data_IF_564457578488
#
_entry.id   IF_564457578488
#
_cell.length_a   1.000
_cell.length_b   1.000
_cell.length_c   1.000
_cell.angle_alpha   90.00
_cell.angle_beta   90.00
_cell.angle_gamma   90.00
#
_symmetry.space_group_name_H-M   'P 1'
#
loop_
_entity.id
_entity.type
_entity.pdbx_description
1 polymer ?
#
# COMPACT_ATOMS: atom_id res chain seq x y z
N UNK A 1 -36.27 -19.94 32.42
CA UNK A 1 -36.61 -20.01 31.42
C UNK A 1 -36.22 -18.73 30.57
N UNK A 2 -36.34 -17.59 30.92
CA UNK A 2 -36.20 -16.12 30.69
C UNK A 2 -34.63 -15.33 30.73
N UNK A 3 -33.71 -16.02 31.70
CA UNK A 3 -32.27 -15.93 31.67
C UNK A 3 -31.72 -16.79 30.48
N UNK A 4 -32.00 -18.27 30.34
CA UNK A 4 -31.28 -18.77 28.88
C UNK A 4 -31.34 -18.42 27.95
N UNK A 5 -32.71 -17.90 27.57
CA UNK A 5 -33.05 -17.18 26.42
C UNK A 5 -32.45 -15.88 25.80
N UNK A 6 -32.33 -15.03 27.19
CA UNK A 6 -31.48 -13.72 27.08
C UNK A 6 -30.06 -14.07 26.48
N UNK A 7 -29.11 -14.81 27.24
CA UNK A 7 -28.23 -15.09 26.96
C UNK A 7 -27.65 -16.30 25.52
N UNK A 8 -28.77 -16.86 25.05
CA UNK A 8 -28.62 -17.35 23.48
C UNK A 8 -28.78 -16.37 22.75
N UNK A 9 -29.32 -15.23 22.84
CA UNK A 9 -29.52 -13.98 21.84
C UNK A 9 -28.34 -13.26 21.90
N UNK A 10 -28.14 -13.09 23.37
CA UNK A 10 -26.65 -12.27 23.34
C UNK A 10 -25.15 -13.02 23.07
N UNK A 11 -25.72 -14.02 22.87
CA UNK A 11 -23.99 -14.91 21.97
C UNK A 11 -24.30 -15.01 21.01
N UNK A 12 -25.67 -15.21 20.06
CA UNK A 12 -26.05 -14.85 18.46
C UNK A 12 -25.32 -13.90 18.00
N UNK A 13 -25.77 -12.79 18.98
CA UNK A 13 -25.49 -11.43 18.27
C UNK A 13 -23.89 -10.64 18.31
N UNK A 14 -22.98 -11.51 19.49
CA UNK A 14 -21.81 -11.16 18.98
C UNK A 14 -21.03 -11.88 17.67
N UNK A 15 -21.50 -13.51 18.22
CA UNK A 15 -21.29 -14.23 17.16
C UNK A 15 -21.48 -13.42 15.33
N UNK A 16 -22.71 -12.59 15.33
CA UNK A 16 -22.99 -12.10 14.20
C UNK A 16 -21.92 -10.86 14.25
N UNK A 17 -22.00 -9.94 14.84
CA UNK A 17 -20.79 -8.89 15.11
C UNK A 17 -19.20 -9.22 15.07
N UNK A 18 -18.79 -10.41 15.66
CA UNK A 18 -17.54 -10.79 14.74
C UNK A 18 -17.69 -11.08 13.52
N UNK A 19 -18.83 -11.74 12.77
CA UNK A 19 -18.93 -12.30 11.19
C UNK A 19 -18.60 -11.63 10.37
N UNK A 20 -19.07 -10.39 10.82
CA UNK A 20 -19.48 -8.67 10.03
C UNK A 20 -17.80 -8.48 9.77
N UNK A 21 -17.35 -8.35 11.16
CA UNK A 21 -15.80 -7.82 11.22
C UNK A 21 -14.44 -8.35 10.33
N UNK A 22 -15.20 -9.95 10.47
CA UNK A 22 -14.02 -10.66 9.80
C UNK A 22 -14.23 -10.38 7.99
N UNK A 23 -15.63 -9.77 7.33
CA UNK A 23 -16.55 -9.81 6.45
C UNK A 23 -15.47 -8.66 5.89
N UNK A 24 -15.81 -7.46 6.87
CA UNK A 24 -15.73 -6.32 6.68
C UNK A 24 -13.35 -6.07 6.06
N UNK A 25 -12.98 -6.88 7.69
CA UNK A 25 -11.59 -7.13 7.14
C UNK A 25 -10.91 -7.50 5.97
N UNK A 26 -11.58 -9.03 5.77
CA UNK A 26 -11.44 -9.31 4.53
C UNK A 26 -11.72 -8.38 2.71
N UNK A 27 -12.82 -7.95 2.71
CA UNK A 27 -13.16 -7.04 1.89
C UNK A 27 -11.89 -6.25 1.55
N UNK A 28 -11.76 -5.28 2.65
CA UNK A 28 -11.08 -4.05 2.85
C UNK A 28 -9.42 -4.81 2.49
N UNK A 29 -8.59 -6.18 3.01
CA UNK A 29 -7.50 -6.57 2.41
C UNK A 29 -7.28 -6.92 0.84
N UNK A 30 -8.81 -7.31 0.44
CA UNK A 30 -8.62 -7.60 -1.44
C UNK A 30 -8.91 -5.95 -1.90
N UNK A 31 -9.30 -4.95 -1.07
CA UNK A 31 -9.33 -3.79 -1.75
C UNK A 31 -7.25 -3.18 -1.92
N UNK A 32 -6.78 -3.09 -0.56
CA UNK A 32 -5.73 -2.83 -0.48
C UNK A 32 -4.63 -4.11 -1.25
N UNK A 33 -4.74 -5.10 -1.66
CA UNK A 33 -4.24 -5.76 -2.59
C UNK A 33 -4.52 -5.03 -4.10
N UNK A 34 -5.71 -4.83 -4.28
CA UNK A 34 -5.95 -4.45 -5.54
C UNK A 34 -5.50 -2.82 -5.60
N UNK A 35 -5.14 -1.67 -5.08
CA UNK A 35 -4.67 -0.81 -4.82
C UNK A 35 -3.08 -0.70 -4.96
N UNK A 36 -2.69 -1.68 -4.01
CA UNK A 36 -0.64 -2.65 -4.84
C UNK A 36 -0.54 -2.51 -5.59
N UNK A 37 -1.74 -3.60 -6.16
CA UNK A 37 -1.18 -3.77 -7.74
C UNK A 37 -1.14 -2.72 -8.67
N UNK A 38 -2.13 -1.89 -8.86
CA UNK A 38 -2.22 -0.66 -10.18
C UNK A 38 -1.25 -0.02 -8.92
N UNK A 39 -0.44 0.31 -7.80
CA UNK A 39 0.68 1.25 -7.73
C UNK A 39 1.76 0.20 -8.01
N UNK A 40 2.09 -1.15 -7.97
CA UNK A 40 3.03 -1.80 -8.82
C UNK A 40 3.34 -1.88 -10.00
N UNK A 41 2.29 -2.13 -10.43
CA UNK A 41 2.71 -1.93 -12.19
C UNK A 41 2.30 -0.47 -12.94
N UNK A 42 2.33 0.23 -12.39
CA UNK A 42 2.25 1.31 -12.39
C UNK A 42 0.45 1.74 -13.47
N UNK A 43 -0.04 1.42 -13.04
CA UNK A 43 -1.29 1.62 -13.84
C UNK A 43 -2.12 2.99 -13.32
N UNK A 44 -2.95 3.57 -14.33
CA UNK A 44 -4.08 4.54 -13.84
C UNK A 44 -4.68 4.38 -12.60
N UNK A 45 -4.92 5.48 -11.36
CA UNK A 45 -5.66 5.28 -10.18
C UNK A 45 -7.65 4.85 -10.54
N UNK A 46 -7.88 5.38 -12.27
CA UNK A 46 -9.41 5.07 -12.67
C UNK A 46 -9.55 3.87 -12.49
N UNK A 47 -8.30 2.58 -12.76
CA UNK A 47 -8.75 1.16 -12.90
C UNK A 47 -9.12 0.62 -11.58
N UNK A 48 -9.15 1.50 -10.66
CA UNK A 48 -9.59 0.73 -9.21
C UNK A 48 -10.87 0.42 -9.01
N UNK A 49 -12.03 1.08 -9.37
CA UNK A 49 -12.96 0.75 -9.51
C UNK A 49 -14.00 -0.27 -10.88
N UNK A 50 -12.89 -0.07 -11.95
CA UNK A 50 -13.13 -1.24 -12.54
C UNK A 50 -12.42 -2.49 -12.55
N UNK A 51 -11.70 -2.19 -11.61
CA UNK A 51 -10.91 -4.09 -11.18
C UNK A 51 -11.72 -4.57 -9.66
N UNK A 52 -12.48 -3.64 -9.23
CA UNK A 52 -13.00 -4.22 -8.05
C UNK A 52 -14.35 -5.26 -8.58
N UNK A 53 -15.09 -4.00 -9.61
CA UNK A 53 -15.86 -4.92 -10.01
C UNK A 53 -15.72 -5.79 -11.03
N UNK A 54 -14.75 -5.70 -11.36
CA UNK A 54 -14.10 -7.32 -12.30
C UNK A 54 -14.06 -8.52 -11.08
N UNK A 55 -13.39 -8.50 -10.28
CA UNK A 55 -13.35 -9.07 -9.09
C UNK A 55 -14.48 -9.79 -8.12
N UNK A 56 -15.71 -8.69 -7.86
CA UNK A 56 -17.21 -9.23 -8.18
C UNK A 56 -18.34 -9.84 -8.74
N UNK A 57 -17.53 -9.69 -10.39
CA UNK A 57 -17.76 -10.75 -11.46
C UNK A 57 -17.78 -11.99 -11.40
N UNK A 58 -16.28 -11.96 -11.02
CA UNK A 58 -15.51 -13.43 -10.40
C UNK A 58 -15.73 -14.09 -8.79
N UNK A 59 -16.98 -13.39 -8.53
CA UNK A 59 -17.09 -13.98 -7.23
C UNK A 59 -16.96 -13.84 -6.00
N UNK A 60 -16.08 -12.53 -5.93
CA UNK A 60 -15.23 -12.00 -4.75
C UNK A 60 -16.63 -11.47 -3.97
N UNK A 61 -16.77 -11.41 -3.04
CA UNK A 61 -17.61 -10.70 -2.15
C UNK A 61 -17.38 -8.98 -1.55
N UNK A 62 -16.92 -8.35 -2.37
CA UNK A 62 -16.47 -6.79 -2.73
C UNK A 62 -17.56 -6.01 -2.49
N UNK A 63 -17.81 -5.22 -1.81
CA UNK A 63 -18.29 -3.83 -1.65
C UNK A 63 -18.31 -3.03 -2.24
N UNK A 64 -18.73 -2.29 -3.20
CA UNK A 64 -18.90 -1.22 -4.04
C UNK A 64 -18.02 -0.17 -3.55
N UNK A 65 -18.36 0.28 -2.23
CA UNK A 65 -18.16 1.59 -1.31
C UNK A 65 -16.74 1.32 -1.28
N UNK A 66 -15.94 2.85 -1.84
CA UNK A 66 -14.83 3.48 -2.13
C UNK A 66 -14.19 2.70 -3.16
N UNK A 67 -15.03 2.62 -4.19
CA UNK A 67 -14.49 2.32 -5.30
C UNK A 67 -13.92 3.44 -6.43
N UNK A 68 -13.26 4.12 -5.83
CA UNK A 68 -12.76 5.44 -6.46
C UNK A 68 -11.48 5.89 -6.77
N UNK A 69 -10.60 6.52 -7.52
CA UNK A 69 -9.45 7.00 -7.70
C UNK A 69 -9.12 7.64 -6.51
N UNK A 70 -9.82 8.16 -5.62
CA UNK A 70 -8.94 9.35 -4.64
C UNK A 70 -8.82 8.08 -3.69
N UNK A 71 -9.67 6.65 -3.50
CA UNK A 71 -9.70 5.93 -2.28
C UNK A 71 -8.36 5.13 -3.02
N UNK A 72 -8.41 4.81 -3.78
CA UNK A 72 -6.96 3.67 -4.30
C UNK A 72 -6.12 5.01 -4.08
N UNK A 73 -5.66 6.24 -4.33
CA UNK A 73 -4.88 6.83 -3.65
C UNK A 73 -4.17 6.88 -2.43
N UNK A 74 -5.37 7.51 -1.16
CA UNK A 74 -5.16 7.14 0.35
C UNK A 74 -4.93 6.01 0.41
N UNK A 75 -5.25 4.74 -0.21
CA UNK A 75 -4.99 3.33 0.31
C UNK A 75 -3.67 3.23 -0.33
N UNK A 76 -2.93 3.50 -1.31
CA UNK A 76 -1.50 3.63 -1.45
C UNK A 76 -0.82 4.15 -0.96
N UNK A 77 -1.02 5.13 -0.01
CA UNK A 77 -0.60 6.10 0.33
C UNK A 77 -0.15 5.45 1.88
N UNK A 78 -1.46 4.81 2.93
CA UNK A 78 -1.04 4.46 4.16
C UNK A 78 -0.16 2.82 3.41
N UNK A 79 0.13 2.46 2.43
CA UNK A 79 1.01 1.18 1.81
C UNK A 79 2.33 1.60 1.49
N UNK A 80 2.73 2.60 1.23
CA UNK A 80 3.81 3.61 1.44
C UNK A 80 4.50 3.71 2.56
N UNK A 81 3.62 4.61 3.59
CA UNK A 81 4.42 4.84 4.52
C UNK A 81 4.19 3.42 5.61
N UNK A 82 3.69 2.58 5.84
CA UNK A 82 3.86 1.12 5.91
C UNK A 82 5.32 0.55 5.59
N UNK A 83 5.73 0.71 4.23
CA UNK A 83 7.10 0.49 3.48
C UNK A 83 8.06 1.27 3.78
N UNK A 84 8.08 2.97 4.30
CA UNK A 84 9.13 3.21 4.30
C UNK A 84 9.48 3.29 6.09
N UNK A 85 8.52 3.12 6.97
CA UNK A 85 8.31 2.95 8.42
C UNK A 85 9.51 1.43 8.27
N UNK A 86 8.96 0.46 7.73
CA UNK A 86 9.45 -0.98 7.72
C UNK A 86 11.15 -0.87 6.92
N UNK A 87 11.45 0.02 6.17
CA UNK A 87 12.85 0.56 5.56
C UNK A 87 13.52 1.19 6.52
N UNK A 88 12.91 1.85 7.40
CA UNK A 88 13.40 3.08 8.48
C UNK A 88 14.16 2.29 10.06
N UNK A 89 13.23 1.06 10.05
CA UNK A 89 13.30 0.12 10.66
C UNK A 89 14.79 -0.48 10.74
N UNK A 90 14.53 -0.73 9.27
CA UNK A 90 15.73 -2.13 8.55
C UNK A 90 16.60 -1.06 8.62
N UNK A 91 17.01 0.44 8.50
CA UNK A 91 17.88 0.94 7.99
C UNK A 91 18.71 1.45 9.40
N UNK A 92 17.65 1.39 10.45
CA UNK A 92 18.42 2.37 11.67
C UNK A 92 19.30 1.30 12.53
N UNK A 93 19.65 0.14 12.48
CA UNK A 93 20.87 -0.39 13.34
C UNK A 93 21.78 -0.73 12.18
N UNK A 94 21.86 -0.28 10.93
CA UNK A 94 22.79 -0.40 10.11
C UNK A 94 24.08 0.17 10.27
N UNK A 95 25.34 -0.81 10.46
CA UNK A 95 26.34 0.57 10.85
C UNK A 95 27.32 0.53 9.32
N UNK A 96 27.10 -0.01 8.19
CA UNK A 96 27.55 0.33 6.98
C UNK A 96 27.04 0.17 5.90
N UNK A 97 26.58 1.56 5.21
CA UNK A 97 25.82 1.68 4.00
C UNK A 97 26.43 2.41 3.16
N UNK A 98 26.50 2.53 1.47
CA UNK A 98 26.24 3.30 1.07
C UNK A 98 24.89 3.85 0.53
N UNK A 99 24.93 5.21 0.27
CA UNK A 99 24.15 6.03 -0.74
C UNK A 99 24.54 6.10 -1.95
N UNK A 100 23.23 5.43 -3.04
CA UNK A 100 23.30 6.14 -4.46
C UNK A 100 22.29 6.49 -5.32
N UNK A 101 23.42 7.64 -5.69
CA UNK A 101 22.15 9.16 -6.30
C UNK A 101 22.44 8.48 -8.01
N UNK A 102 21.05 8.48 -8.43
CA UNK A 102 20.90 8.07 -9.85
C UNK A 102 20.18 9.53 -10.38
N UNK A 103 20.90 9.69 -11.76
CA UNK A 103 20.32 10.79 -12.21
C UNK A 103 20.05 10.78 -13.53
N UNK A 104 18.08 10.79 -13.44
CA UNK A 104 17.07 10.49 -14.59
C UNK A 104 16.94 12.54 -15.80
N UNK A 105 17.01 12.13 -16.50
CA UNK A 105 16.38 13.34 -17.43
C UNK A 105 15.22 13.07 -18.12
N UNK A 106 13.84 13.42 -17.64
CA UNK A 106 13.13 13.49 -18.15
C UNK A 106 13.09 14.16 -19.81
N UNK A 107 12.14 13.75 -20.68
CA UNK A 107 12.04 14.98 -22.05
C UNK A 107 11.36 15.42 -22.15
N UNK A 108 10.75 16.48 -20.46
CA UNK A 108 10.31 17.57 -20.45
C UNK A 108 10.93 18.43 -19.14
N UNK A 109 12.36 18.53 -19.52
CA UNK A 109 13.60 19.31 -18.57
C UNK A 109 13.50 19.40 -17.11
N UNK A 110 12.96 18.34 -16.43
CA UNK A 110 12.83 18.14 -15.35
C UNK A 110 13.79 17.36 -14.84
N UNK A 111 14.85 17.22 -13.76
CA UNK A 111 15.88 16.45 -13.67
C UNK A 111 14.74 15.48 -12.31
N UNK A 112 15.32 14.49 -12.36
CA UNK A 112 14.95 13.41 -11.46
C UNK A 112 16.01 12.70 -10.83
N UNK A 113 16.25 12.41 -9.38
CA UNK A 113 17.14 12.08 -8.58
C UNK A 113 16.46 11.18 -7.71
N UNK A 114 16.86 9.55 -8.31
CA UNK A 114 16.60 8.21 -7.50
C UNK A 114 17.77 8.02 -6.13
N UNK A 115 17.18 7.82 -5.30
CA UNK A 115 18.21 7.40 -4.29
C UNK A 115 17.79 6.31 -3.34
N UNK A 116 18.64 5.25 -3.64
CA UNK A 116 18.78 3.94 -3.15
C UNK A 116 19.89 3.63 -2.00
N UNK A 117 19.92 2.94 -1.27
CA UNK A 117 21.33 2.68 -0.20
C UNK A 117 21.27 1.45 -0.51
N UNK A 118 22.71 1.07 -0.44
CA UNK A 118 23.30 -0.21 -0.45
C UNK A 118 23.82 -0.29 0.88
N UNK A 119 23.49 -1.99 1.57
CA UNK A 119 24.01 -2.33 2.87
C UNK A 119 24.48 -3.92 2.44
N UNK A 120 24.71 -4.30 3.32
CA UNK A 120 24.79 -5.95 3.78
C UNK A 120 23.42 -6.54 4.45
N UNK A 121 23.03 -7.82 3.63
CA UNK A 121 21.87 -8.46 3.82
C UNK A 121 22.55 -9.86 4.15
N UNK A 122 22.87 -10.61 4.98
CA UNK A 122 23.45 -12.20 5.27
C UNK A 122 24.71 -12.33 4.28
N UNK A 123 25.33 -11.29 4.44
CA UNK A 123 26.84 -11.26 3.70
C UNK A 123 26.47 -10.71 2.19
N UNK A 124 25.64 -10.33 1.95
CA UNK A 124 25.25 -9.87 0.12
C UNK A 124 24.69 -9.19 0.21
N UNK A 125 25.13 -8.34 -1.04
CA UNK A 125 25.19 -6.31 -1.28
C UNK A 125 23.48 -6.51 -1.59
N UNK A 126 22.73 -5.96 -0.94
CA UNK A 126 21.36 -4.96 -1.31
C UNK A 126 21.51 -3.85 -1.55
N UNK A 127 20.53 -3.15 -3.01
CA UNK A 127 19.85 -2.31 -3.02
C UNK A 127 18.40 -2.10 -2.67
N UNK A 128 18.27 -1.07 -1.80
CA UNK A 128 16.90 -0.54 -1.32
C UNK A 128 16.36 0.79 -2.00
N UNK A 129 15.20 0.92 -2.47
CA UNK A 129 15.10 2.39 -2.73
C UNK A 129 14.84 3.22 -1.85
N UNK A 130 15.05 4.10 -1.54
CA UNK A 130 14.29 4.88 -0.57
C UNK A 130 13.28 6.29 -1.32
N UNK A 131 13.90 6.64 -1.86
CA UNK A 131 12.97 7.43 -3.02
C UNK A 131 13.54 8.50 -4.13
N UNK A 132 12.69 9.01 -4.53
CA UNK A 132 12.95 10.47 -5.80
C UNK A 132 12.46 11.60 -5.96
N UNK A 133 12.97 12.19 -6.20
CA UNK A 133 12.76 13.29 -5.45
C UNK A 133 12.84 14.50 -7.35
N UNK A 134 12.21 14.50 -7.56
CA UNK A 134 11.89 15.91 -8.93
C UNK A 134 12.67 17.42 -8.51
N UNK A 135 13.52 17.43 -9.48
CA UNK A 135 14.48 19.07 -9.34
C UNK A 135 13.96 20.32 -10.13
N UNK A 136 13.36 21.51 -9.67
CA UNK A 136 13.47 22.33 -10.82
C UNK A 136 15.00 22.57 -10.85
N UNK A 137 15.10 23.12 -12.36
CA UNK A 137 16.38 24.00 -13.01
C UNK A 137 16.59 25.37 -12.05
N UNK A 138 17.84 25.36 -11.48
CA UNK A 138 18.98 26.18 -10.96
C UNK A 138 19.44 27.08 -12.00
N UNK A 139 19.33 27.78 -13.37
CA UNK A 139 20.01 28.14 -14.01
C UNK A 139 21.05 27.90 -13.85
N UNK A 140 22.33 27.34 -14.82
CA UNK A 140 23.54 27.13 -14.82
C UNK A 140 23.75 28.19 -15.15
N UNK A 141 24.76 28.67 -14.73
CA UNK A 141 25.16 30.42 -14.52
C UNK A 141 26.28 30.40 -16.24
#
# INVERSE_FOLDING_TARGET
TGEIIRHGVRSALKKQVLLSEEEKRRQLKTKINIAYFIAKEEEPFVKFGPLIRLHHKNGVDINPTYDNDVRCAEMIGQIADIMRESLSAKLKPVKYLAILIDGDTDISNTECKIVYVRLLEDGKPVNLLVGQQTLEHSHAI
#
